data_IF_176906945206
#
_entry.id   IF_176906945206
#
_cell.length_a   1.000
_cell.length_b   1.000
_cell.length_c   1.000
_cell.angle_alpha   90.00
_cell.angle_beta   90.00
_cell.angle_gamma   90.00
#
_symmetry.space_group_name_H-M   'P 1'
#
loop_
_entity.id
_entity.type
_entity.pdbx_description
1 polymer ?
#
# COMPACT_ATOMS: atom_id res chain seq x y z
N UNK A 1 63.73 -47.17 -68.12
CA UNK A 1 63.77 -46.59 -66.39
C UNK A 1 63.55 -45.13 -66.00
N UNK A 2 63.08 -44.73 -65.53
CA UNK A 2 62.88 -43.61 -64.80
C UNK A 2 61.83 -42.10 -65.33
N UNK A 3 60.96 -42.42 -65.84
CA UNK A 3 59.70 -41.59 -65.74
C UNK A 3 57.87 -41.60 -65.68
N UNK A 4 57.94 -42.69 -64.99
CA UNK A 4 57.11 -43.55 -64.07
C UNK A 4 56.39 -42.98 -62.42
N UNK A 5 58.15 -42.69 -61.72
CA UNK A 5 57.81 -42.59 -60.40
C UNK A 5 57.91 -41.25 -59.75
N UNK A 6 57.70 -40.27 -60.43
CA UNK A 6 58.19 -38.48 -60.07
C UNK A 6 56.22 -37.96 -60.04
N UNK A 7 55.20 -38.91 -60.74
CA UNK A 7 53.69 -38.71 -60.45
C UNK A 7 52.96 -38.77 -58.89
N UNK A 8 53.22 -39.89 -58.98
CA UNK A 8 52.68 -40.39 -57.79
C UNK A 8 52.75 -39.31 -56.04
N UNK A 9 54.57 -39.06 -56.35
CA UNK A 9 54.75 -37.97 -54.86
C UNK A 9 54.31 -36.76 -55.04
N UNK A 10 54.47 -36.56 -56.16
CA UNK A 10 53.48 -35.23 -56.54
C UNK A 10 52.43 -35.06 -55.94
N UNK A 11 51.00 -36.06 -56.46
CA UNK A 11 49.47 -36.37 -56.24
C UNK A 11 49.93 -36.43 -54.50
N UNK A 12 50.38 -37.22 -54.24
CA UNK A 12 50.01 -37.50 -52.86
C UNK A 12 50.80 -36.65 -51.82
N UNK A 13 51.30 -35.64 -52.21
CA UNK A 13 52.13 -34.37 -51.70
C UNK A 13 50.61 -33.31 -51.47
N UNK A 14 50.30 -33.05 -52.62
CA UNK A 14 49.28 -32.17 -53.13
C UNK A 14 47.52 -32.19 -52.20
N UNK A 15 47.44 -33.76 -51.96
CA UNK A 15 46.08 -34.42 -51.88
C UNK A 15 46.29 -34.52 -50.27
N UNK A 16 47.97 -34.56 -49.82
CA UNK A 16 47.92 -34.16 -48.43
C UNK A 16 47.72 -33.00 -47.83
N UNK A 17 48.10 -31.81 -48.59
CA UNK A 17 48.55 -30.41 -48.39
C UNK A 17 47.08 -29.85 -48.73
N UNK A 18 46.06 -30.24 -49.64
CA UNK A 18 44.73 -30.06 -49.45
C UNK A 18 43.78 -30.33 -48.74
N UNK A 19 44.49 -31.70 -47.87
CA UNK A 19 43.15 -32.87 -46.78
C UNK A 19 43.66 -31.50 -45.27
N UNK A 20 45.02 -31.41 -44.82
CA UNK A 20 45.34 -30.39 -44.43
C UNK A 20 44.78 -29.12 -44.10
N UNK A 21 44.58 -28.38 -45.21
CA UNK A 21 44.03 -26.83 -44.84
C UNK A 21 42.77 -27.28 -45.82
N UNK A 22 41.63 -28.23 -45.87
CA UNK A 22 39.95 -28.30 -45.67
C UNK A 22 40.40 -28.50 -44.16
N UNK A 23 40.84 -29.23 -43.44
CA UNK A 23 40.97 -29.82 -42.13
C UNK A 23 41.49 -28.58 -41.12
N UNK A 24 42.42 -27.38 -41.29
CA UNK A 24 42.64 -26.13 -40.73
C UNK A 24 41.12 -24.95 -40.95
N UNK A 25 40.77 -25.13 -41.91
CA UNK A 25 39.89 -24.67 -42.51
C UNK A 25 38.75 -24.60 -41.93
N UNK A 26 38.35 -25.79 -41.83
CA UNK A 26 37.08 -26.34 -40.74
C UNK A 26 36.88 -26.18 -39.27
N UNK A 27 38.40 -26.69 -38.59
CA UNK A 27 38.78 -26.17 -37.92
C UNK A 27 38.51 -24.62 -37.22
N UNK A 28 38.88 -23.50 -38.29
CA UNK A 28 38.70 -22.42 -38.07
C UNK A 28 37.60 -22.13 -38.03
N UNK A 29 36.93 -22.62 -38.93
CA UNK A 29 34.90 -22.24 -39.26
C UNK A 29 33.92 -22.45 -37.80
N UNK A 30 34.87 -23.85 -37.65
CA UNK A 30 33.71 -24.58 -36.09
C UNK A 30 34.57 -23.87 -35.00
N UNK A 31 35.88 -23.35 -34.94
CA UNK A 31 35.87 -22.34 -33.79
C UNK A 31 35.40 -21.39 -33.78
N UNK A 32 34.97 -20.13 -35.01
CA UNK A 32 34.88 -19.06 -35.01
C UNK A 32 32.88 -18.99 -34.65
N UNK A 33 32.33 -20.64 -35.40
CA UNK A 33 30.81 -21.13 -34.70
C UNK A 33 30.99 -21.01 -33.79
N UNK A 34 31.72 -21.49 -32.51
CA UNK A 34 31.91 -22.03 -31.37
C UNK A 34 31.89 -20.23 -30.46
N UNK A 35 32.83 -19.14 -30.93
CA UNK A 35 32.88 -17.91 -30.30
C UNK A 35 31.70 -17.45 -30.52
N UNK A 36 30.85 -17.29 -31.76
CA UNK A 36 29.81 -16.96 -31.79
C UNK A 36 28.41 -17.20 -31.34
N UNK A 37 28.33 -19.21 -30.68
CA UNK A 37 27.43 -19.43 -30.27
C UNK A 37 27.86 -18.48 -28.95
N UNK A 38 29.02 -18.94 -28.32
CA UNK A 38 29.43 -18.37 -26.81
C UNK A 38 28.85 -17.03 -26.85
N UNK A 39 29.26 -16.06 -27.81
CA UNK A 39 28.41 -14.48 -27.98
C UNK A 39 27.15 -14.61 -27.38
N UNK A 40 25.95 -15.66 -28.20
CA UNK A 40 24.98 -15.62 -28.52
C UNK A 40 24.36 -15.89 -27.12
N UNK A 41 24.71 -17.02 -26.37
CA UNK A 41 24.13 -17.66 -25.35
C UNK A 41 24.76 -16.36 -24.04
N UNK A 42 25.89 -16.21 -24.24
CA UNK A 42 25.85 -14.97 -23.29
C UNK A 42 25.15 -13.70 -23.44
N UNK A 43 24.77 -13.14 -24.34
CA UNK A 43 23.77 -12.42 -24.71
C UNK A 43 22.05 -12.65 -24.71
N UNK A 44 22.17 -14.22 -24.82
CA UNK A 44 20.37 -14.70 -24.35
C UNK A 44 20.83 -14.90 -22.64
N UNK A 45 21.56 -15.13 -21.92
CA UNK A 45 21.75 -14.95 -20.50
C UNK A 45 21.55 -13.52 -19.52
N UNK A 46 21.67 -12.37 -20.37
CA UNK A 46 22.04 -11.14 -19.82
C UNK A 46 20.50 -10.71 -20.15
N UNK A 47 19.88 -11.10 -21.50
CA UNK A 47 18.75 -10.66 -21.98
C UNK A 47 17.91 -11.52 -20.68
N UNK A 48 17.78 -12.86 -20.24
CA UNK A 48 17.25 -13.22 -18.99
C UNK A 48 17.29 -12.26 -17.95
N UNK A 49 18.38 -12.46 -17.21
CA UNK A 49 18.80 -11.39 -16.43
C UNK A 49 17.87 -10.38 -15.81
N UNK A 50 17.66 -9.37 -17.18
CA UNK A 50 17.25 -8.11 -17.44
C UNK A 50 15.94 -8.31 -17.11
N UNK A 51 15.05 -9.83 -18.37
CA UNK A 51 13.63 -9.35 -18.11
C UNK A 51 12.85 -10.16 -16.58
N UNK A 52 14.31 -11.20 -15.98
CA UNK A 52 13.96 -11.60 -14.24
C UNK A 52 14.12 -10.41 -13.66
N UNK A 53 14.44 -8.87 -13.48
CA UNK A 53 14.93 -7.89 -13.00
C UNK A 53 13.62 -7.03 -13.17
N UNK A 54 12.73 -6.84 -14.89
CA UNK A 54 12.23 -6.38 -15.14
C UNK A 54 10.61 -6.96 -14.44
N UNK A 55 10.49 -8.52 -14.26
CA UNK A 55 9.92 -8.94 -13.64
C UNK A 55 9.24 -9.20 -12.16
N UNK A 56 10.34 -8.97 -11.29
CA UNK A 56 10.53 -8.36 -10.31
C UNK A 56 10.14 -7.10 -10.19
N UNK A 57 10.59 -6.17 -10.46
CA UNK A 57 10.13 -4.45 -10.20
C UNK A 57 8.64 -4.28 -10.38
N UNK A 58 8.44 -5.25 -11.60
CA UNK A 58 6.43 -4.93 -11.96
C UNK A 58 6.15 -5.60 -10.31
N UNK A 59 6.35 -6.85 -9.61
CA UNK A 59 5.83 -7.87 -9.03
C UNK A 59 5.70 -6.72 -7.67
N UNK A 60 6.92 -6.17 -7.36
CA UNK A 60 7.50 -4.86 -6.05
C UNK A 60 6.10 -3.80 -6.57
N UNK A 61 5.87 -3.12 -7.88
CA UNK A 61 4.97 -2.29 -8.17
C UNK A 61 3.56 -2.69 -7.42
N UNK A 62 3.35 -3.88 -8.09
CA UNK A 62 2.01 -4.80 -7.66
C UNK A 62 1.60 -4.76 -6.51
N UNK A 63 2.60 -5.03 -5.13
CA UNK A 63 2.51 -4.77 -4.13
C UNK A 63 2.11 -3.25 -3.73
N UNK A 64 3.07 -2.59 -3.90
CA UNK A 64 3.03 -1.06 -3.49
C UNK A 64 1.36 -0.46 -3.83
N UNK A 65 0.68 -0.71 -5.31
CA UNK A 65 -0.32 -0.62 -5.74
C UNK A 65 -1.37 -1.24 -4.75
N UNK A 66 -1.28 -2.30 -4.48
CA UNK A 66 -2.18 -3.14 -3.27
C UNK A 66 -2.23 -2.24 -2.02
N UNK A 67 -0.92 -2.04 -1.72
CA UNK A 67 -1.04 -1.27 -0.29
C UNK A 67 -1.31 0.16 0.28
N UNK A 68 -1.09 1.08 -1.50
CA UNK A 68 -1.56 2.12 -1.36
C UNK A 68 -3.30 1.99 -1.39
N UNK A 69 -3.48 1.44 -2.50
CA UNK A 69 -5.21 1.08 -2.56
C UNK A 69 -5.82 0.63 -0.54
N UNK A 70 -5.32 0.16 0.09
CA UNK A 70 -5.74 -0.24 1.31
C UNK A 70 -5.50 0.73 2.15
N UNK A 71 -4.34 1.66 2.31
CA UNK A 71 -4.16 2.81 3.05
C UNK A 71 -5.26 3.55 2.40
N UNK A 72 -5.34 4.18 1.27
CA UNK A 72 -6.39 4.91 0.74
C UNK A 72 -8.04 4.66 1.49
N UNK A 73 -8.44 3.23 1.71
CA UNK A 73 -9.59 2.68 1.75
C UNK A 73 -9.59 2.91 3.41
N UNK A 74 -8.67 2.43 4.09
CA UNK A 74 -8.89 2.68 5.48
C UNK A 74 -9.01 4.25 5.99
N UNK A 75 -8.07 5.31 5.06
CA UNK A 75 -8.12 6.84 5.27
C UNK A 75 -9.67 6.98 5.51
N UNK A 76 -10.26 6.31 4.30
CA UNK A 76 -11.63 6.90 4.01
C UNK A 76 -12.83 6.39 5.23
N UNK A 77 -12.32 5.61 4.93
CA UNK A 77 -13.33 4.49 6.26
C UNK A 77 -12.87 5.58 8.04
N UNK A 78 -12.09 6.40 8.17
CA UNK A 78 -11.36 6.58 9.35
C UNK A 78 -12.04 8.15 9.01
N UNK A 79 -12.07 8.79 8.11
CA UNK A 79 -12.80 10.04 7.95
C UNK A 79 -14.05 10.10 8.01
N UNK A 80 -15.00 8.80 7.42
CA UNK A 80 -16.03 8.70 7.77
C UNK A 80 -16.74 9.05 9.36
N UNK A 81 -16.10 7.93 10.02
CA UNK A 81 -15.86 8.13 11.21
C UNK A 81 -15.79 8.75 12.03
N UNK A 82 -15.32 9.78 11.68
CA UNK A 82 -14.76 10.90 12.14
C UNK A 82 -15.84 11.66 12.03
N UNK A 83 -16.40 11.94 10.91
CA UNK A 83 -17.87 12.76 10.77
C UNK A 83 -18.65 12.29 11.15
N UNK A 84 -19.05 11.07 11.63
CA UNK A 84 -20.45 10.88 12.58
C UNK A 84 -19.88 11.05 13.97
N UNK A 85 -18.42 10.95 14.32
CA UNK A 85 -18.42 11.67 15.80
C UNK A 85 -18.44 12.68 16.38
N UNK A 86 -18.55 14.10 14.99
CA UNK A 86 -18.66 15.03 15.41
C UNK A 86 -20.24 15.45 15.22
N UNK A 87 -20.60 14.67 14.49
CA UNK A 87 -22.63 14.54 14.53
C UNK A 87 -23.24 14.19 16.12
N UNK A 88 -22.50 13.39 16.31
CA UNK A 88 -22.74 12.93 17.41
C UNK A 88 -22.37 13.62 18.93
N UNK A 89 -21.24 14.50 18.61
CA UNK A 89 -20.70 15.45 19.84
C UNK A 89 -22.25 16.50 19.27
N UNK A 90 -22.62 17.28 18.05
CA UNK A 90 -23.41 18.15 18.15
C UNK A 90 -24.48 17.58 18.36
N UNK A 91 -25.17 16.69 18.28
CA UNK A 91 -26.41 15.79 18.82
C UNK A 91 -26.52 16.07 20.08
N UNK A 92 -25.44 15.68 21.01
CA UNK A 92 -25.15 15.43 22.38
C UNK A 92 -25.37 16.73 23.39
N UNK A 93 -24.35 17.74 22.43
CA UNK A 93 -24.54 19.04 22.69
C UNK A 93 -25.56 20.08 23.01
N UNK A 94 -26.71 19.76 21.86
CA UNK A 94 -28.11 20.20 21.62
C UNK A 94 -29.22 19.21 23.04
N UNK A 95 -29.17 17.99 23.13
CA UNK A 95 -29.40 17.53 24.44
C UNK A 95 -28.89 18.15 25.95
N UNK A 96 -27.79 18.18 25.94
CA UNK A 96 -27.28 19.28 27.05
C UNK A 96 -28.10 20.36 27.41
N UNK A 97 -27.71 21.16 26.09
CA UNK A 97 -28.40 22.43 26.09
C UNK A 97 -30.10 22.59 26.58
N UNK A 98 -30.53 21.55 26.27
CA UNK A 98 -32.30 21.65 26.46
C UNK A 98 -32.07 20.93 27.71
N UNK A 99 -31.68 19.89 28.02
CA UNK A 99 -31.36 19.51 29.66
C UNK A 99 -31.30 20.50 30.90
N UNK A 100 -30.42 21.67 30.44
CA UNK A 100 -30.08 22.79 31.19
C UNK A 100 -31.55 23.87 31.37
N UNK A 101 -31.91 23.85 29.94
CA UNK A 101 -33.02 24.88 29.81
C UNK A 101 -34.26 24.33 30.53
N UNK A 102 -34.13 22.98 30.66
CA UNK A 102 -35.75 22.05 31.25
C UNK A 102 -35.35 22.50 32.65
N UNK A 103 -34.43 22.07 33.23
CA UNK A 103 -33.67 22.40 34.62
C UNK A 103 -33.79 23.81 35.46
N UNK A 104 -33.53 24.91 34.53
CA UNK A 104 -33.59 26.38 34.87
C UNK A 104 -35.06 26.65 34.76
N UNK A 105 -35.63 25.99 34.59
CA UNK A 105 -37.52 26.24 34.25
C UNK A 105 -38.40 25.75 35.81
N UNK A 106 -37.60 24.31 35.66
CA UNK A 106 -38.20 23.45 36.88
C UNK A 106 -37.76 24.07 37.85
N UNK A 107 -36.50 24.62 38.22
CA UNK A 107 -35.78 25.54 39.47
C UNK A 107 -37.07 26.65 39.61
N UNK A 108 -37.14 27.52 38.29
CA UNK A 108 -38.28 28.50 38.70
C UNK A 108 -39.69 28.22 39.10
N UNK A 109 -39.90 26.89 38.87
CA UNK A 109 -41.48 26.29 39.55
C UNK A 109 -41.38 26.44 40.67
N UNK A 110 -40.03 25.52 41.36
CA UNK A 110 -40.60 25.37 42.52
C UNK A 110 -39.69 26.57 43.51
N UNK A 111 -39.53 27.84 43.45
CA UNK A 111 -40.14 28.64 43.58
C UNK A 111 -41.06 29.04 44.06
N UNK A 112 -42.14 28.56 42.96
CA UNK A 112 -43.80 29.02 43.66
C UNK A 112 -44.69 28.02 44.17
N UNK A 113 -44.14 26.68 44.50
CA UNK A 113 -44.39 25.29 44.63
C UNK A 113 -44.95 24.93 45.71
N UNK A 114 -46.11 24.32 46.10
CA UNK A 114 -46.57 23.98 47.08
C UNK A 114 -45.55 22.62 48.00
N UNK A 115 -45.70 22.31 48.98
CA UNK A 115 -44.80 21.56 49.45
C UNK A 115 -44.65 20.10 48.95
N UNK A 116 -46.25 19.63 48.40
CA UNK A 116 -46.94 18.18 47.67
C UNK A 116 -45.71 18.87 46.44
N UNK A 117 -45.75 19.57 46.24
CA UNK A 117 -45.33 19.59 44.29
C UNK A 117 -44.02 19.75 44.85
N UNK A 118 -43.20 20.54 45.74
CA UNK A 118 -41.77 20.62 45.69
C UNK A 118 -41.24 18.96 45.67
N UNK A 119 -41.74 18.13 45.98
CA UNK A 119 -41.35 16.68 46.19
C UNK A 119 -40.87 16.18 44.79
N UNK A 120 -42.13 16.45 44.15
CA UNK A 120 -42.05 15.62 42.52
C UNK A 120 -41.04 16.99 41.86
N UNK A 121 -41.02 17.75 42.12
CA UNK A 121 -39.91 18.88 41.29
C UNK A 121 -38.11 18.38 41.57
N UNK A 122 -38.13 17.85 42.88
CA UNK A 122 -37.16 17.59 43.24
C UNK A 122 -37.00 15.97 42.72
N UNK A 123 -37.93 15.34 42.70
CA UNK A 123 -37.74 14.31 41.69
C UNK A 123 -36.70 14.12 40.01
N UNK A 124 -37.92 15.38 39.72
CA UNK A 124 -37.72 15.51 38.58
C UNK A 124 -36.28 16.08 38.23
N UNK A 125 -36.00 16.99 38.95
CA UNK A 125 -34.00 17.86 39.26
C UNK A 125 -33.62 16.49 39.25
N UNK A 126 -33.84 15.83 40.00
CA UNK A 126 -32.52 14.48 39.97
C UNK A 126 -32.34 13.59 39.00
N UNK A 127 -33.40 13.36 38.19
CA UNK A 127 -33.66 12.51 37.10
C UNK A 127 -32.73 13.49 36.04
N UNK A 128 -32.88 14.76 36.17
CA UNK A 128 -32.56 15.48 34.99
C UNK A 128 -31.00 15.82 35.01
N UNK A 129 -30.70 15.54 36.25
CA UNK A 129 -28.92 15.65 36.91
C UNK A 129 -28.34 14.48 36.28
N UNK A 130 -29.07 13.25 36.76
CA UNK A 130 -28.06 11.98 36.33
C UNK A 130 -28.22 12.04 34.91
N UNK A 131 -29.28 12.24 33.99
CA UNK A 131 -29.36 12.08 32.84
C UNK A 131 -28.48 13.07 32.20
N UNK A 132 -28.03 14.53 32.60
CA UNK A 132 -26.93 15.47 32.28
C UNK A 132 -25.54 14.65 32.73
N UNK A 133 -25.05 14.04 33.50
CA UNK A 133 -23.71 13.47 34.09
C UNK A 133 -23.73 12.28 33.09
N UNK A 134 -24.58 11.08 32.68
CA UNK A 134 -24.40 10.30 31.53
C UNK A 134 -24.18 10.84 30.20
N UNK A 135 -24.64 12.09 29.96
CA UNK A 135 -24.74 12.98 28.46
C UNK A 135 -22.96 13.30 28.71
N UNK A 136 -22.53 14.08 29.62
CA UNK A 136 -21.37 14.31 29.73
C UNK A 136 -20.22 13.11 29.93
N UNK A 137 -20.68 12.44 30.62
CA UNK A 137 -19.49 10.96 30.25
C UNK A 137 -19.88 10.18 28.92
N UNK A 138 -20.51 10.87 27.98
CA UNK A 138 -20.50 9.99 26.43
C UNK A 138 -20.10 11.19 25.75
N UNK A 139 -20.11 12.68 26.06
CA UNK A 139 -19.82 13.56 25.44
C UNK A 139 -18.44 13.20 25.31
N UNK A 140 -17.20 12.89 26.63
CA UNK A 140 -15.70 12.99 27.26
C UNK A 140 -15.53 11.67 26.33
N UNK A 141 -16.26 10.75 26.48
CA UNK A 141 -16.21 9.07 25.59
C UNK A 141 -15.94 9.46 24.34
N UNK A 142 -16.57 10.20 23.48
CA UNK A 142 -16.91 10.57 21.70
C UNK A 142 -15.93 11.38 21.82
N UNK A 143 -15.59 12.74 22.31
CA UNK A 143 -14.37 13.48 21.78
C UNK A 143 -13.31 12.68 21.99
N UNK A 144 -12.72 12.00 22.95
CA UNK A 144 -11.48 11.60 22.82
C UNK A 144 -11.48 10.27 21.44
N UNK A 145 -12.04 9.63 21.39
CA UNK A 145 -12.28 9.31 20.09
C UNK A 145 -12.00 9.71 19.17
N UNK A 146 -13.11 11.33 19.11
CA UNK A 146 -12.64 11.87 17.72
C UNK A 146 -11.35 11.98 18.09
N UNK A 147 -10.44 12.22 18.47
CA UNK A 147 -8.98 13.20 18.84
C UNK A 147 -8.56 11.80 18.03
N UNK A 148 -8.63 10.30 18.59
CA UNK A 148 -7.71 9.29 18.13
C UNK A 148 -8.26 9.16 17.12
N UNK A 149 -9.39 9.76 16.13
CA UNK A 149 -9.20 9.06 14.71
C UNK A 149 -9.16 10.68 14.08
N UNK A 150 -8.83 11.70 14.84
CA UNK A 150 -8.21 12.54 13.87
C UNK A 150 -6.61 12.23 13.53
N UNK A 151 -5.84 11.66 14.69
CA UNK A 151 -4.54 11.35 14.81
C UNK A 151 -4.42 10.63 13.73
N UNK A 152 -4.82 9.46 13.51
CA UNK A 152 -5.02 8.11 12.63
C UNK A 152 -5.37 9.14 11.27
N UNK A 153 -6.25 9.49 10.76
CA UNK A 153 -6.19 10.10 9.55
C UNK A 153 -5.14 10.90 9.00
N UNK A 154 -4.87 11.56 10.44
CA UNK A 154 -3.39 12.61 9.78
C UNK A 154 -2.57 11.01 9.61
N UNK A 155 -2.31 10.31 10.02
CA UNK A 155 -1.03 9.80 9.90
C UNK A 155 -0.99 8.62 8.63
N UNK A 156 -2.85 8.50 8.00
CA UNK A 156 -3.31 7.68 6.67
C UNK A 156 -2.67 8.78 6.03
N UNK A 157 -3.04 9.98 5.66
CA UNK A 157 -2.66 11.02 4.93
C UNK A 157 -1.27 11.10 4.33
N UNK A 158 -0.42 11.12 5.63
CA UNK A 158 1.40 11.10 5.95
C UNK A 158 1.93 9.97 5.04
N UNK A 159 1.33 8.50 5.29
CA UNK A 159 1.37 7.46 4.83
C UNK A 159 1.18 7.34 3.30
N UNK A 160 -0.10 7.75 2.72
CA UNK A 160 -0.26 8.11 1.51
C UNK A 160 0.25 9.21 0.68
N UNK A 161 0.94 10.17 1.16
CA UNK A 161 1.83 10.96 0.69
C UNK A 161 3.02 10.86 0.51
N UNK A 162 3.70 9.64 0.93
CA UNK A 162 5.16 8.84 1.00
C UNK A 162 4.62 7.75 -0.23
N UNK A 163 3.71 7.15 -0.11
CA UNK A 163 3.43 5.77 -1.10
C UNK A 163 2.79 6.45 -2.23
N UNK A 164 2.65 7.86 -2.42
CA UNK A 164 2.47 8.50 -3.96
C UNK A 164 4.07 8.78 -4.51
N UNK A 165 4.34 9.27 -3.83
CA UNK A 165 6.05 9.67 -4.06
C UNK A 165 6.45 8.13 -4.59
N UNK A 166 7.06 7.24 -4.29
CA UNK A 166 6.87 5.55 -5.34
C UNK A 166 6.46 4.74 -6.19
N UNK A 167 5.26 5.97 -6.73
CA UNK A 167 4.25 5.47 -8.03
C UNK A 167 4.62 6.81 -8.96
N UNK A 168 4.91 7.78 -8.78
CA UNK A 168 5.67 8.79 -9.70
C UNK A 168 7.42 8.72 -10.27
#
# INVERSE_FOLDING_TARGET
MFWLSFGVTAVGAIACSLASILEKSSITESEQALRSLKKQSQARQRELENYQSQCQAAYSLSQYVELYNLVFQTAQACALHYKEQEKLLSMLNERMTKSITSRLALMRQQEQATDDQRQTLDQQLAILQNDAHKALDEFERIEAQRQESQQQLRLFCELLLELQMYLE
#
